data_IF_247642509473
#
_entry.id   IF_247642509473
#
_cell.length_a   1.000
_cell.length_b   1.000
_cell.length_c   1.000
_cell.angle_alpha   90.00
_cell.angle_beta   90.00
_cell.angle_gamma   90.00
#
_symmetry.space_group_name_H-M   'P 1'
#
loop_
_entity.id
_entity.type
_entity.pdbx_description
1 polymer ?
#
# COMPACT_ATOMS: atom_id res chain seq x y z
N UNK A 1 -5.31 25.42 40.56
CA UNK A 1 -6.89 24.73 40.41
C UNK A 1 -7.46 25.75 39.44
N UNK A 2 -8.05 27.25 39.38
CA UNK A 2 -8.26 28.38 38.82
C UNK A 2 -8.17 27.83 37.50
N UNK A 3 -7.17 27.69 36.96
CA UNK A 3 -6.55 27.74 35.12
C UNK A 3 -7.40 26.74 34.70
N UNK A 4 -7.35 25.43 35.14
CA UNK A 4 -8.15 24.25 35.00
C UNK A 4 -9.35 24.51 34.25
N UNK A 5 -9.82 25.10 35.02
CA UNK A 5 -11.36 25.33 34.90
C UNK A 5 -11.83 26.56 33.59
N UNK A 6 -10.86 27.64 33.69
CA UNK A 6 -10.91 28.37 32.80
C UNK A 6 -10.81 28.05 31.26
N UNK A 7 -9.78 27.49 31.29
CA UNK A 7 -9.50 26.09 29.77
C UNK A 7 -10.51 25.12 29.58
N UNK A 8 -11.36 24.58 30.53
CA UNK A 8 -12.56 23.24 30.30
C UNK A 8 -13.60 24.82 29.97
N UNK A 9 -13.63 25.37 31.08
CA UNK A 9 -15.13 26.45 29.94
C UNK A 9 -14.68 27.32 28.11
N UNK A 10 -13.85 27.33 28.10
CA UNK A 10 -13.39 28.13 27.04
C UNK A 10 -13.29 26.79 25.92
N UNK A 11 -13.05 25.39 26.40
CA UNK A 11 -13.27 24.26 25.40
C UNK A 11 -14.81 24.18 25.38
N UNK A 12 -15.97 24.38 26.40
CA UNK A 12 -17.29 23.85 25.96
C UNK A 12 -17.82 25.24 25.70
N UNK A 13 -17.23 26.13 25.47
CA UNK A 13 -17.46 27.30 24.53
C UNK A 13 -16.95 26.96 23.29
N UNK A 14 -15.97 27.06 22.80
CA UNK A 14 -15.37 26.70 21.50
C UNK A 14 -16.27 25.11 20.57
N UNK A 15 -16.89 24.62 21.41
CA UNK A 15 -17.29 23.09 20.76
C UNK A 15 -18.82 23.63 20.39
N UNK A 16 -19.35 24.73 21.77
CA UNK A 16 -20.99 25.35 21.52
C UNK A 16 -20.66 25.88 20.40
N UNK A 17 -19.18 27.15 20.28
CA UNK A 17 -19.56 28.21 18.79
C UNK A 17 -19.53 27.22 17.82
N UNK A 18 -18.70 26.29 17.52
CA UNK A 18 -18.32 25.07 16.52
C UNK A 18 -20.06 24.86 16.27
N UNK A 19 -20.94 24.24 16.88
CA UNK A 19 -22.20 23.66 17.06
C UNK A 19 -23.34 24.49 16.58
N UNK A 20 -22.91 25.88 16.92
CA UNK A 20 -24.04 26.59 16.23
C UNK A 20 -23.86 27.06 14.95
N UNK A 21 -22.29 27.17 14.82
CA UNK A 21 -21.82 27.56 13.23
C UNK A 21 -22.50 26.42 12.16
N UNK A 22 -22.75 25.23 12.79
CA UNK A 22 -23.15 23.73 12.15
C UNK A 22 -24.41 24.01 11.94
N UNK A 23 -25.27 24.28 12.92
CA UNK A 23 -26.72 24.34 12.87
C UNK A 23 -27.05 25.92 12.10
N UNK A 24 -26.50 26.81 12.21
CA UNK A 24 -26.62 28.09 11.77
C UNK A 24 -26.90 27.99 9.85
N UNK A 25 -25.83 27.36 9.43
CA UNK A 25 -25.75 26.74 7.86
C UNK A 25 -26.99 25.84 7.36
N UNK A 26 -27.82 25.09 8.11
CA UNK A 26 -28.99 24.08 7.85
C UNK A 26 -30.18 24.76 8.00
N UNK A 27 -30.22 25.68 9.21
CA UNK A 27 -31.88 25.93 9.47
C UNK A 27 -32.47 27.29 9.00
N UNK A 28 -31.36 28.27 8.25
CA UNK A 28 -31.96 29.61 7.75
C UNK A 28 -32.65 29.55 6.38
N UNK A 29 -33.95 29.03 6.53
CA UNK A 29 -34.62 28.79 5.12
C UNK A 29 -34.76 30.48 4.27
N UNK A 30 -33.83 30.98 3.72
CA UNK A 30 -33.58 31.69 2.75
C UNK A 30 -34.06 31.77 1.84
N UNK A 31 -35.43 32.07 1.30
CA UNK A 31 -36.16 31.78 0.33
C UNK A 31 -35.12 33.44 -0.39
N UNK A 32 -34.02 32.90 -0.85
CA UNK A 32 -33.34 33.77 -2.14
C UNK A 32 -33.86 32.81 -3.19
N UNK A 33 -34.85 33.13 -4.48
CA UNK A 33 -34.67 32.79 -5.30
C UNK A 33 -33.32 32.48 -5.78
N UNK A 34 -32.67 31.51 -5.71
CA UNK A 34 -31.52 31.07 -6.37
C UNK A 34 -31.93 30.46 -8.26
N UNK A 35 -33.19 30.37 -7.98
CA UNK A 35 -33.37 29.85 -9.83
C UNK A 35 -33.21 30.91 -10.62
N UNK A 36 -32.61 32.12 -10.73
CA UNK A 36 -32.04 33.22 -11.36
C UNK A 36 -31.01 33.13 -11.06
N UNK A 37 -29.59 31.80 -10.60
CA UNK A 37 -27.77 32.15 -10.48
C UNK A 37 -27.90 30.68 -10.79
N UNK A 38 -28.47 29.61 -10.07
CA UNK A 38 -28.19 28.03 -11.04
C UNK A 38 -28.36 29.05 -12.51
N UNK A 39 -27.61 28.87 -12.94
CA UNK A 39 -27.38 28.33 -14.78
C UNK A 39 -27.24 26.87 -14.51
N UNK A 40 -28.76 26.92 -15.61
CA UNK A 40 -28.50 25.39 -15.82
C UNK A 40 -27.07 24.90 -15.94
N UNK A 41 -26.41 24.15 -15.07
CA UNK A 41 -25.18 23.38 -14.80
C UNK A 41 -25.31 22.94 -16.13
N UNK A 42 -24.44 22.64 -17.49
CA UNK A 42 -24.57 22.07 -18.10
C UNK A 42 -24.29 20.78 -17.88
N UNK A 43 -24.87 19.67 -18.31
CA UNK A 43 -24.41 18.18 -18.09
C UNK A 43 -22.89 17.81 -18.09
N UNK A 44 -22.43 18.65 -18.78
CA UNK A 44 -21.15 18.63 -19.10
C UNK A 44 -19.92 19.53 -17.81
N UNK A 45 -20.35 20.39 -17.04
CA UNK A 45 -19.73 20.61 -15.82
C UNK A 45 -19.68 19.50 -15.51
N UNK A 46 -20.85 18.85 -14.74
CA UNK A 46 -20.67 17.74 -13.95
C UNK A 46 -20.12 16.58 -14.05
N UNK A 47 -20.39 16.25 -15.66
CA UNK A 47 -19.13 15.48 -15.73
C UNK A 47 -17.60 15.31 -15.65
N UNK A 48 -17.06 16.60 -15.69
CA UNK A 48 -16.22 17.59 -15.48
C UNK A 48 -15.64 17.29 -14.16
N UNK A 49 -16.69 17.41 -12.98
CA UNK A 49 -16.33 17.18 -11.71
C UNK A 49 -16.14 15.95 -11.24
N UNK A 50 -17.25 15.09 -11.53
CA UNK A 50 -16.95 13.57 -11.64
C UNK A 50 -15.74 12.86 -12.31
N UNK A 51 -15.38 13.33 -12.81
CA UNK A 51 -14.51 12.42 -13.24
C UNK A 51 -13.21 12.59 -12.74
N UNK A 52 -12.73 14.45 -12.34
CA UNK A 52 -11.59 14.27 -10.82
C UNK A 52 -11.64 13.89 -10.02
N UNK A 53 -13.09 13.63 -9.10
CA UNK A 53 -13.58 13.02 -8.01
C UNK A 53 -13.16 11.35 -8.29
N UNK A 54 -13.30 11.52 -9.24
CA UNK A 54 -12.99 9.60 -9.94
C UNK A 54 -11.12 9.28 -9.95
N UNK A 55 -10.86 10.46 -10.11
CA UNK A 55 -9.38 10.80 -10.16
C UNK A 55 -8.89 9.98 -9.05
N UNK A 56 -9.13 11.14 -7.85
CA UNK A 56 -8.97 11.30 -6.83
C UNK A 56 -8.99 10.23 -5.85
N UNK A 57 -10.17 9.69 -6.25
CA UNK A 57 -10.43 7.92 -5.92
C UNK A 57 -9.91 6.86 -6.21
N UNK A 58 -9.55 7.08 -7.67
CA UNK A 58 -8.04 5.86 -7.84
C UNK A 58 -7.13 6.03 -6.95
N UNK A 59 -6.46 7.40 -6.77
CA UNK A 59 -5.53 7.56 -6.52
C UNK A 59 -5.75 7.14 -4.59
N UNK A 60 -6.53 7.15 -4.04
CA UNK A 60 -6.87 6.60 -2.22
C UNK A 60 -6.69 5.47 -2.40
N UNK A 61 -7.65 4.77 -3.54
CA UNK A 61 -7.51 3.05 -3.82
C UNK A 61 -6.49 2.75 -3.75
N UNK A 62 -5.17 3.16 -5.03
CA UNK A 62 -4.15 2.52 -5.00
C UNK A 62 -3.06 3.15 -3.62
N UNK A 63 -3.80 4.00 -3.16
CA UNK A 63 -2.86 4.56 -1.60
C UNK A 63 -2.93 3.43 -0.50
N UNK A 64 -4.23 3.22 -0.44
CA UNK A 64 -4.56 2.20 0.50
C UNK A 64 -4.21 0.84 0.11
N UNK A 65 -4.11 0.61 -0.99
CA UNK A 65 -3.34 -1.13 -1.18
C UNK A 65 -2.03 -1.15 -1.36
N UNK A 66 -1.20 0.54 -1.80
CA UNK A 66 0.21 -0.01 -1.15
C UNK A 66 0.11 -0.13 0.09
N UNK A 67 0.02 0.83 1.24
CA UNK A 67 0.00 1.16 2.09
C UNK A 67 -0.15 -0.56 3.17
N UNK A 68 -1.63 -0.98 2.38
CA UNK A 68 -2.14 -2.70 2.84
C UNK A 68 -0.55 -3.35 2.97
N UNK A 69 0.14 -3.06 1.46
CA UNK A 69 1.06 -4.04 0.96
C UNK A 69 2.47 -3.83 1.73
N UNK A 70 2.50 -2.26 2.30
CA UNK A 70 3.96 -2.00 3.10
C UNK A 70 3.35 -2.59 4.76
N UNK A 71 2.04 -3.06 5.05
CA UNK A 71 1.72 -3.46 5.97
C UNK A 71 2.45 -4.92 6.40
N UNK A 72 2.22 -5.96 5.47
CA UNK A 72 2.22 -6.90 4.55
C UNK A 72 3.49 -7.55 4.82
N UNK A 73 4.42 -6.59 4.15
CA UNK A 73 5.65 -6.65 4.10
C UNK A 73 6.69 -6.71 5.23
N UNK A 74 5.99 -5.34 5.63
CA UNK A 74 6.49 -5.32 6.96
C UNK A 74 6.67 -6.66 8.55
N UNK A 75 5.39 -7.15 8.42
CA UNK A 75 4.90 -8.12 9.13
C UNK A 75 5.43 -9.79 8.64
N UNK A 76 6.05 -9.69 7.55
CA UNK A 76 6.45 -10.92 6.74
C UNK A 76 8.12 -10.62 7.09
N UNK A 77 8.96 -9.30 7.21
CA UNK A 77 10.00 -9.08 7.54
C UNK A 77 10.29 -9.17 9.36
N UNK A 78 9.46 -8.86 10.03
CA UNK A 78 9.52 -9.26 11.52
C UNK A 78 8.94 -10.36 12.28
N UNK A 79 8.18 -11.47 11.20
CA UNK A 79 7.93 -12.92 11.66
C UNK A 79 9.38 -13.78 11.06
N UNK A 80 10.13 -13.30 10.20
CA UNK A 80 11.84 -13.88 9.49
C UNK A 80 12.30 -13.31 10.93
N UNK A 81 12.67 -12.28 11.34
CA UNK A 81 13.64 -11.60 11.95
C UNK A 81 13.37 -12.57 13.56
N UNK A 82 11.87 -12.59 13.99
CA UNK A 82 11.35 -13.31 14.95
C UNK A 82 12.38 -14.66 15.20
N UNK A 83 12.24 -15.42 13.97
CA UNK A 83 12.62 -16.87 13.80
C UNK A 83 14.10 -17.16 13.56
N UNK A 84 14.87 -15.86 13.27
CA UNK A 84 16.27 -15.65 13.43
C UNK A 84 17.06 -15.58 14.72
N UNK A 85 16.06 -14.98 15.49
CA UNK A 85 16.43 -13.61 16.72
C UNK A 85 17.69 -14.54 17.75
N UNK A 86 16.98 -16.01 17.70
CA UNK A 86 18.03 -16.95 18.61
C UNK A 86 19.01 -17.83 17.87
N UNK A 87 18.94 -17.43 16.47
CA UNK A 87 20.13 -18.13 15.19
C UNK A 87 20.95 -17.14 15.53
N UNK A 88 21.00 -16.08 14.85
CA UNK A 88 22.21 -14.99 14.78
C UNK A 88 21.44 -13.78 14.58
N UNK A 89 22.15 -12.42 15.35
CA UNK A 89 22.17 -10.97 15.64
C UNK A 89 22.56 -10.41 14.07
N UNK A 90 23.42 -11.10 13.11
CA UNK A 90 23.67 -10.66 11.96
C UNK A 90 22.74 -10.56 10.81
N UNK A 91 22.30 -12.53 10.68
CA UNK A 91 20.82 -12.15 10.01
C UNK A 91 19.74 -11.66 10.54
N UNK A 92 19.45 -11.26 11.63
CA UNK A 92 18.21 -9.70 11.91
C UNK A 92 18.77 -8.60 11.69
N UNK A 93 19.98 -8.40 11.38
CA UNK A 93 20.27 -6.94 11.18
C UNK A 93 20.23 -6.53 9.72
N UNK A 94 20.38 -7.99 8.74
CA UNK A 94 20.23 -7.94 7.37
C UNK A 94 19.09 -8.14 7.14
N UNK A 95 17.85 -8.55 7.55
CA UNK A 95 16.40 -8.89 7.27
C UNK A 95 15.93 -7.04 7.78
N UNK A 96 16.46 -6.62 8.96
CA UNK A 96 16.05 -5.18 8.94
C UNK A 96 16.29 -3.86 8.07
N UNK A 97 17.40 -4.12 7.67
CA UNK A 97 17.86 -3.48 6.43
C UNK A 97 16.79 -3.71 5.07
N UNK A 98 17.10 -4.80 4.67
CA UNK A 98 15.94 -4.72 3.21
C UNK A 98 14.62 -4.28 3.77
N UNK A 99 13.85 -4.89 5.08
CA UNK A 99 12.49 -4.38 5.22
C UNK A 99 12.22 -2.89 5.19
N UNK A 100 13.59 -2.03 5.93
CA UNK A 100 13.52 -0.47 5.44
C UNK A 100 13.68 -0.15 3.90
N UNK A 101 14.65 -0.83 3.35
CA UNK A 101 14.88 -0.23 1.72
C UNK A 101 13.75 -0.70 0.95
N UNK A 102 13.06 -2.05 0.98
CA UNK A 102 11.69 -2.12 0.41
C UNK A 102 10.36 -1.07 1.10
N UNK A 103 10.44 -0.52 2.08
CA UNK A 103 9.52 0.36 2.18
C UNK A 103 9.30 1.55 1.71
N UNK A 104 10.64 1.89 1.57
CA UNK A 104 10.82 3.32 0.97
C UNK A 104 10.07 3.09 -0.57
N UNK A 105 10.89 2.00 -1.14
CA UNK A 105 10.58 1.23 -2.84
C UNK A 105 8.95 1.50 -2.75
N UNK A 106 7.77 0.75 -1.71
CA UNK A 106 6.67 1.51 -1.92
C UNK A 106 6.39 2.74 -1.82
N UNK A 107 6.74 3.71 -1.26
CA UNK A 107 6.38 5.08 -0.87
C UNK A 107 7.16 5.46 -2.27
N UNK A 108 7.90 5.24 -2.89
CA UNK A 108 8.24 5.70 -4.09
C UNK A 108 6.82 5.36 -4.94
N UNK A 109 6.29 4.18 -5.41
CA UNK A 109 5.49 3.17 -6.22
C UNK A 109 4.24 4.21 -5.42
N UNK A 110 4.09 4.74 -4.48
CA UNK A 110 2.77 5.13 -3.66
C UNK A 110 2.80 6.78 -4.52
N UNK A 111 4.33 7.42 -4.62
CA UNK A 111 4.14 8.72 -4.72
C UNK A 111 3.84 9.02 -6.22
N UNK A 112 4.42 8.31 -7.00
CA UNK A 112 4.11 8.48 -8.58
C UNK A 112 2.49 8.58 -9.33
N UNK A 113 1.91 7.50 -8.43
CA UNK A 113 0.37 7.56 -9.09
C UNK A 113 -0.02 9.22 -8.39
N UNK A 114 0.05 9.76 -7.30
CA UNK A 114 -0.05 11.21 -6.80
C UNK A 114 0.68 12.08 -7.58
N UNK A 115 1.77 12.37 -7.56
CA UNK A 115 2.33 13.02 -8.48
C UNK A 115 1.76 12.91 -9.97
N UNK A 116 1.55 12.01 -10.88
CA UNK A 116 1.22 12.33 -11.62
C UNK A 116 -0.26 12.69 -11.94
N UNK A 117 -1.26 12.12 -11.18
CA UNK A 117 -2.73 12.57 -11.09
C UNK A 117 -2.70 14.44 -10.62
N UNK A 118 -1.60 14.78 -9.83
CA UNK A 118 -1.54 16.55 -9.87
C UNK A 118 -1.36 16.87 -10.22
N UNK A 119 -0.16 16.71 -11.12
CA UNK A 119 0.72 17.52 -12.38
C UNK A 119 -0.40 17.46 -13.55
N UNK A 120 -1.22 16.21 -13.93
CA UNK A 120 -2.05 16.53 -15.40
C UNK A 120 -3.61 16.95 -14.95
N UNK A 121 -4.16 16.38 -13.52
CA UNK A 121 -5.21 17.19 -13.38
C UNK A 121 -5.82 18.69 -13.82
N UNK A 122 -5.38 19.54 -14.19
CA UNK A 122 -5.60 20.48 -15.31
C UNK A 122 -5.62 20.81 -16.63
N UNK A 123 -4.81 19.74 -16.96
CA UNK A 123 -4.78 19.22 -18.61
C UNK A 123 -6.12 18.45 -18.52
N UNK A 124 -5.92 17.33 -17.96
CA UNK A 124 -6.93 16.52 -18.10
C UNK A 124 -8.84 17.20 -17.91
N UNK A 125 -8.58 17.99 -16.97
CA UNK A 125 -9.84 18.67 -16.87
C UNK A 125 -10.00 19.79 -18.14
N UNK A 126 -8.96 20.82 -18.16
CA UNK A 126 -9.39 21.13 -19.89
C UNK A 126 -9.32 20.58 -21.31
N UNK A 127 -9.45 18.88 -21.49
CA UNK A 127 -9.63 18.20 -22.85
C UNK A 127 -11.06 17.64 -23.01
N UNK A 128 -11.27 17.42 -23.69
CA UNK A 128 -12.62 16.68 -24.38
C UNK A 128 -13.22 16.08 -23.35
N UNK A 129 -14.51 15.86 -23.69
CA UNK A 129 -14.95 14.95 -22.07
C UNK A 129 -14.56 13.36 -22.93
N UNK A 130 -14.35 13.03 -23.77
CA UNK A 130 -13.88 11.65 -24.60
C UNK A 130 -12.49 11.87 -24.09
N UNK A 131 -11.35 12.43 -23.87
CA UNK A 131 -10.24 11.82 -23.83
C UNK A 131 -10.51 12.24 -22.21
N UNK A 132 -11.17 12.58 -21.17
CA UNK A 132 -10.95 12.67 -20.39
C UNK A 132 -11.58 11.66 -19.80
N UNK A 133 -12.28 10.71 -20.43
CA UNK A 133 -12.49 9.08 -19.55
C UNK A 133 -11.84 8.15 -20.45
N UNK A 134 -11.24 8.81 -21.58
CA UNK A 134 -10.27 7.71 -21.67
C UNK A 134 -8.34 8.28 -20.85
N UNK A 135 -8.44 9.19 -20.29
CA UNK A 135 -7.19 9.37 -19.88
C UNK A 135 -7.72 8.54 -18.08
N UNK A 136 -8.75 9.10 -17.39
CA UNK A 136 -9.22 8.54 -16.68
C UNK A 136 -8.94 6.51 -16.46
N UNK A 137 -9.64 5.72 -17.51
CA UNK A 137 -9.83 4.56 -17.82
C UNK A 137 -8.36 3.63 -17.86
N UNK A 138 -7.29 4.99 -18.57
CA UNK A 138 -5.86 4.16 -19.05
C UNK A 138 -5.18 4.01 -17.71
N UNK A 139 -5.82 5.56 -16.87
CA UNK A 139 -4.93 5.81 -15.46
C UNK A 139 -5.30 4.53 -14.49
N UNK A 140 -6.49 4.33 -14.50
CA UNK A 140 -7.57 2.55 -13.43
C UNK A 140 -6.57 1.47 -14.16
N UNK A 141 -6.21 1.61 -15.32
CA UNK A 141 -5.79 0.22 -16.12
C UNK A 141 -4.52 0.10 -15.35
N UNK A 142 -2.91 1.05 -15.57
CA UNK A 142 -2.10 0.88 -15.33
C UNK A 142 -1.93 0.89 -13.53
N UNK A 143 -3.17 1.44 -12.62
CA UNK A 143 -2.82 1.33 -11.34
C UNK A 143 -3.27 -0.23 -10.79
N UNK A 144 -4.33 -0.88 -11.77
CA UNK A 144 -5.10 -2.12 -11.47
C UNK A 144 -3.56 -3.31 -11.96
N UNK A 145 -3.25 -2.75 -12.88
CA UNK A 145 -1.84 -3.61 -13.43
C UNK A 145 -0.87 -4.04 -12.34
N UNK A 146 -0.39 -3.08 -11.99
CA UNK A 146 0.66 -2.47 -11.24
C UNK A 146 0.09 -3.05 -9.36
N UNK A 147 -0.76 -2.66 -9.24
CA UNK A 147 -1.44 -3.35 -8.16
C UNK A 147 -0.90 -5.03 -8.04
N UNK A 148 -1.95 -5.98 -9.34
CA UNK A 148 -1.56 -7.04 -9.52
C UNK A 148 -0.15 -7.53 -9.84
N UNK A 149 0.47 -6.53 -10.25
CA UNK A 149 1.89 -7.28 -10.01
C UNK A 149 2.73 -7.13 -8.38
N UNK A 150 2.64 -6.09 -8.08
CA UNK A 150 2.64 -6.01 -6.57
C UNK A 150 2.27 -7.21 -5.36
N UNK A 151 0.81 -7.56 -5.68
CA UNK A 151 0.60 -8.63 -4.98
C UNK A 151 0.50 -10.10 -5.42
N UNK A 152 1.22 -10.25 -6.90
CA UNK A 152 2.33 -11.48 -6.93
C UNK A 152 3.67 -11.54 -5.90
N UNK A 153 3.94 -10.19 -5.88
CA UNK A 153 5.74 -9.90 -5.45
C UNK A 153 5.38 -10.12 -3.53
N UNK A 154 4.33 -9.79 -3.30
CA UNK A 154 4.25 -9.84 -1.70
C UNK A 154 3.82 -11.76 -1.69
N UNK A 155 3.28 -12.16 -2.35
CA UNK A 155 3.07 -13.75 -2.69
C UNK A 155 4.63 -14.63 -2.45
N UNK A 156 5.19 -14.32 -3.28
CA UNK A 156 6.53 -14.46 -2.78
C UNK A 156 7.35 -14.08 -1.89
N UNK A 157 6.89 -13.11 -1.53
CA UNK A 157 7.74 -12.95 0.17
C UNK A 157 7.55 -13.87 0.87
N UNK A 158 5.87 -14.09 0.96
CA UNK A 158 6.08 -14.83 1.94
C UNK A 158 5.79 -16.04 1.75
N UNK A 159 6.07 -17.27 0.79
CA UNK A 159 6.84 -18.34 0.16
C UNK A 159 8.04 -18.31 0.86
N UNK A 160 9.12 -17.07 0.17
CA UNK A 160 10.81 -16.99 0.73
C UNK A 160 10.69 -16.72 2.10
N UNK A 161 9.95 -16.20 2.80
CA UNK A 161 9.66 -16.26 4.52
C UNK A 161 9.74 -17.81 4.65
N UNK A 162 8.81 -18.81 4.60
CA UNK A 162 8.62 -19.95 4.94
C UNK A 162 9.61 -20.64 4.50
N UNK A 163 10.15 -20.67 3.30
CA UNK A 163 11.49 -21.18 2.75
C UNK A 163 12.59 -20.44 3.45
N UNK A 164 13.08 -19.78 3.60
CA UNK A 164 14.30 -19.39 4.62
C UNK A 164 13.93 -20.23 5.76
N UNK A 165 12.80 -20.11 6.77
CA UNK A 165 12.56 -20.36 8.35
C UNK A 165 12.76 -22.32 8.24
N UNK A 166 12.35 -22.62 6.98
CA UNK A 166 12.36 -24.21 6.86
C UNK A 166 13.46 -24.80 6.60
N UNK A 167 14.18 -23.82 5.88
CA UNK A 167 15.81 -24.20 5.73
C UNK A 167 17.00 -23.98 6.43
N UNK A 168 16.61 -22.83 7.52
CA UNK A 168 17.93 -22.44 8.20
C UNK A 168 17.16 -22.13 10.22
N UNK A 169 15.96 -22.50 10.01
CA UNK A 169 14.89 -22.46 11.35
C UNK A 169 15.60 -23.51 12.11
N UNK A 170 15.84 -23.14 13.36
CA UNK A 170 16.13 -24.14 14.48
C UNK A 170 14.34 -25.30 14.43
N UNK A 171 14.98 -26.75 15.29
CA UNK A 171 13.46 -27.21 14.85
C UNK A 171 12.28 -26.89 15.12
N UNK A 172 12.65 -26.48 16.45
CA UNK A 172 10.87 -26.07 17.15
C UNK A 172 10.40 -25.02 16.32
N UNK A 173 11.25 -23.60 15.91
CA UNK A 173 10.21 -23.02 14.69
C UNK A 173 10.18 -23.27 13.30
N UNK A 174 10.97 -24.51 13.21
CA UNK A 174 10.45 -25.45 12.16
C UNK A 174 9.21 -26.22 11.93
N UNK A 175 8.85 -27.18 13.12
CA UNK A 175 7.85 -27.58 13.63
C UNK A 175 6.41 -26.40 13.60
N UNK A 176 6.77 -25.45 14.52
CA UNK A 176 5.69 -23.83 14.27
C UNK A 176 5.60 -23.16 12.95
N UNK A 177 6.30 -23.61 12.10
CA UNK A 177 6.27 -22.82 10.87
C UNK A 177 5.52 -23.83 9.88
N UNK A 178 5.81 -25.39 9.86
CA UNK A 178 5.23 -25.99 9.16
C UNK A 178 3.14 -26.17 9.45
N UNK A 179 3.28 -25.84 10.97
CA UNK A 179 1.75 -26.13 10.95
C UNK A 179 1.27 -24.52 10.78
N UNK A 180 1.69 -23.48 11.06
CA UNK A 180 1.13 -22.24 10.01
C UNK A 180 0.88 -22.10 8.78
N UNK A 181 2.25 -22.82 8.17
CA UNK A 181 1.77 -22.78 6.37
C UNK A 181 0.61 -23.82 5.97
N UNK A 182 -0.01 -24.77 6.47
CA UNK A 182 -1.06 -25.50 6.79
C UNK A 182 -2.36 -24.79 6.86
N UNK A 183 -2.27 -23.83 7.34
CA UNK A 183 -3.89 -22.45 7.48
C UNK A 183 -3.14 -21.31 6.66
N UNK A 184 -1.87 -21.41 6.08
CA UNK A 184 -1.80 -19.90 5.39
C UNK A 184 -2.70 -19.89 4.04
N UNK A 185 -3.40 -18.39 4.23
CA UNK A 185 -4.25 -18.17 2.75
C UNK A 185 -3.90 -17.89 1.81
N UNK A 186 -2.84 -16.70 2.31
CA UNK A 186 -2.27 -16.34 1.03
C UNK A 186 -1.18 -16.71 -0.28
N UNK A 187 -0.91 -18.00 0.50
CA UNK A 187 -0.01 -19.14 -0.55
C UNK A 187 -0.70 -19.91 -1.66
N UNK A 188 -0.60 -19.88 -2.55
CA UNK A 188 -1.13 -20.84 -3.33
C UNK A 188 -0.52 -21.97 -3.07
N UNK A 189 -1.89 -23.57 -3.24
CA UNK A 189 -1.28 -24.74 -2.70
C UNK A 189 -0.19 -25.44 -3.74
N UNK A 190 0.22 -25.04 -4.70
CA UNK A 190 1.25 -25.26 -5.27
C UNK A 190 2.40 -25.34 -4.81
N UNK A 191 2.67 -23.89 -4.57
CA UNK A 191 3.65 -23.88 -3.35
C UNK A 191 3.90 -23.62 -2.00
N UNK A 192 2.56 -23.89 -1.41
CA UNK A 192 2.51 -25.18 -0.16
C UNK A 192 3.26 -25.93 -0.33
N UNK A 193 3.10 -26.86 -1.22
CA UNK A 193 3.32 -28.21 -1.78
C UNK A 193 4.81 -27.95 -1.67
N UNK A 194 5.76 -27.12 -2.21
CA UNK A 194 6.94 -27.41 -2.59
C UNK A 194 7.52 -26.86 -1.48
N UNK A 195 7.13 -26.00 0.08
CA UNK A 195 7.91 -26.15 1.23
C UNK A 195 7.10 -27.11 2.07
N UNK A 196 6.08 -27.95 1.92
CA UNK A 196 5.96 -29.13 2.72
C UNK A 196 6.97 -30.27 2.79
N UNK A 197 7.90 -30.21 1.39
CA UNK A 197 9.07 -30.91 1.32
C UNK A 197 10.20 -30.99 2.50
N UNK A 198 10.19 -29.53 3.12
CA UNK A 198 10.98 -29.69 3.73
C UNK A 198 10.64 -30.79 5.52
N UNK A 199 9.69 -31.36 5.81
CA UNK A 199 9.09 -32.09 6.75
C UNK A 199 10.22 -32.92 6.71
N UNK A 200 10.86 -33.19 5.52
CA UNK A 200 11.36 -34.87 6.02
C UNK A 200 12.96 -34.51 5.99
N UNK A 201 13.53 -33.08 5.48
CA UNK A 201 15.42 -32.94 5.87
C UNK A 201 15.29 -32.84 7.07
N UNK A 202 16.45 -33.93 7.36
CA UNK A 202 17.36 -33.62 8.18
C UNK A 202 17.72 -32.30 8.91
N UNK A 203 17.78 -31.63 10.12
CA UNK A 203 18.57 -30.62 10.62
C UNK A 203 20.42 -31.00 10.49
N UNK A 204 20.33 -30.20 9.30
CA UNK A 204 22.20 -29.54 9.16
C UNK A 204 22.35 -28.30 9.98
N UNK A 205 23.53 -28.62 10.93
CA UNK A 205 24.34 -27.23 12.08
C UNK A 205 24.04 -26.21 11.07
N UNK A 206 23.15 -25.21 11.06
CA UNK A 206 22.84 -23.68 10.43
C UNK A 206 24.22 -22.77 10.65
N UNK A 207 24.89 -22.66 9.31
CA UNK A 207 25.96 -21.64 9.12
C UNK A 207 25.51 -20.40 8.56
N UNK A 208 25.66 -19.55 9.50
CA UNK A 208 25.00 -18.09 9.47
C UNK A 208 25.52 -17.83 7.90
N UNK A 209 26.67 -17.92 7.86
CA UNK A 209 27.02 -17.19 6.14
C UNK A 209 26.18 -17.72 5.27
N UNK A 210 25.56 -19.29 5.48
CA UNK A 210 25.03 -19.89 3.93
C UNK A 210 23.16 -19.01 4.37
N UNK A 211 22.62 -18.79 5.44
CA UNK A 211 21.53 -18.35 5.49
C UNK A 211 21.76 -16.39 5.50
N UNK A 212 22.58 -16.21 5.69
CA UNK A 212 22.84 -15.02 5.59
C UNK A 212 22.68 -14.65 3.42
N UNK A 213 23.46 -15.51 3.01
CA UNK A 213 23.98 -15.41 1.77
C UNK A 213 22.41 -15.59 0.78
N UNK A 214 22.01 -16.43 1.22
CA UNK A 214 20.64 -17.07 0.90
C UNK A 214 19.69 -15.73 0.79
N UNK A 215 19.16 -15.33 2.22
CA UNK A 215 18.40 -14.38 2.32
C UNK A 215 18.90 -13.02 1.81
N UNK A 216 20.04 -12.54 1.71
CA UNK A 216 20.58 -11.52 0.73
C UNK A 216 20.13 -11.84 -1.22
N UNK A 217 20.47 -13.02 -1.36
CA UNK A 217 20.14 -13.66 -2.45
C UNK A 217 18.77 -12.77 -3.18
N UNK A 218 17.85 -13.58 -1.99
CA UNK A 218 16.59 -13.36 -1.98
C UNK A 218 15.86 -12.09 -2.14
N UNK A 219 16.29 -11.04 -1.11
CA UNK A 219 15.98 -9.71 -0.74
C UNK A 219 16.36 -8.91 -1.96
N UNK A 220 17.62 -8.89 -2.77
CA UNK A 220 18.03 -8.11 -3.74
C UNK A 220 17.49 -8.52 -5.22
N UNK A 221 16.82 -10.09 -4.95
CA UNK A 221 16.17 -10.37 -6.30
C UNK A 221 14.85 -9.51 -5.89
N UNK A 222 13.58 -9.22 -4.80
CA UNK A 222 12.62 -8.68 -4.34
C UNK A 222 12.88 -7.40 -4.94
N UNK A 223 14.01 -6.88 -4.33
CA UNK A 223 13.85 -5.25 -4.49
C UNK A 223 14.01 -4.67 -6.43
N UNK A 224 15.00 -5.73 -6.88
CA UNK A 224 15.17 -5.66 -8.19
C UNK A 224 13.79 -5.57 -8.95
N UNK A 225 12.75 -6.41 -8.56
CA UNK A 225 11.28 -6.43 -8.99
C UNK A 225 10.74 -5.48 -8.77
N UNK A 226 10.85 -5.12 -7.41
CA UNK A 226 10.35 -3.39 -7.26
C UNK A 226 10.41 -2.51 -8.10
N UNK A 227 11.75 -2.87 -8.32
CA UNK A 227 12.45 -1.53 -8.81
C UNK A 227 11.52 -1.35 -10.50
N UNK A 228 11.76 -2.79 -10.96
CA UNK A 228 11.19 -3.51 -12.39
C UNK A 228 9.83 -2.54 -12.20
N UNK A 229 8.52 -3.02 -11.62
CA UNK A 229 7.33 -2.52 -11.29
C UNK A 229 7.85 -0.84 -11.06
N UNK A 230 7.96 -0.59 -10.47
CA UNK A 230 8.43 1.63 -10.28
C UNK A 230 8.31 1.55 -12.16
N UNK A 231 9.56 1.22 -12.55
CA UNK A 231 9.53 1.64 -13.63
C UNK A 231 8.56 1.57 -14.97
N UNK A 232 8.26 0.50 -14.66
CA UNK A 232 7.08 0.45 -15.38
C UNK A 232 6.37 1.11 -15.36
N UNK A 233 5.67 1.24 -14.54
CA UNK A 233 4.21 2.47 -13.88
C UNK A 233 4.59 3.54 -14.09
N UNK A 234 5.92 4.03 -13.81
CA UNK A 234 6.39 5.40 -14.25
C UNK A 234 6.45 5.64 -16.37
N UNK A 235 6.74 4.72 -16.82
CA UNK A 235 6.47 4.64 -18.33
C UNK A 235 4.97 4.48 -18.95
N UNK A 236 4.39 3.75 -18.33
CA UNK A 236 3.17 3.75 -18.28
C UNK A 236 2.51 4.37 -18.32
N UNK A 237 2.44 5.61 -17.60
CA UNK A 237 1.99 6.70 -16.78
C UNK A 237 2.13 7.78 -17.54
N UNK A 238 3.55 8.23 -18.07
CA UNK A 238 4.42 9.02 -19.21
C UNK A 238 3.13 8.66 -20.78
N UNK A 239 3.22 7.40 -21.06
CA UNK A 239 2.38 7.22 -22.46
C UNK A 239 0.79 7.44 -22.17
N UNK A 240 0.12 7.83 -21.47
CA UNK A 240 -1.58 8.27 -20.88
C UNK A 240 -1.79 9.33 -21.81
N UNK A 241 -0.47 10.29 -21.54
CA UNK A 241 -0.91 11.87 -22.36
C UNK A 241 -0.30 12.06 -23.51
N UNK A 242 0.75 11.27 -23.92
CA UNK A 242 1.50 10.99 -25.42
C UNK A 242 0.27 10.82 -26.54
#
# INVERSE_FOLDING_TARGET
MKHKIYLFFFLTLLKYALSLRLNNTLSKKNNFVAEKYFRKENDNENLKFQIIDDLEKINEEFSNDVNTAKIFVRDTFLDTEASFKEISDDVVKIISKYSFSIDEKLNVLNGLLQEFIENNKSSIFNSSDENMISHKNKIKEVSDSILCKLKKLIELNIFNKYHAILKFGNQNIKNETLEALRIERKLSDKLKKELLKYKTLENEDIKESESTNFLKSVYNKFIVKLDEIINEMSKELSHILL
#
